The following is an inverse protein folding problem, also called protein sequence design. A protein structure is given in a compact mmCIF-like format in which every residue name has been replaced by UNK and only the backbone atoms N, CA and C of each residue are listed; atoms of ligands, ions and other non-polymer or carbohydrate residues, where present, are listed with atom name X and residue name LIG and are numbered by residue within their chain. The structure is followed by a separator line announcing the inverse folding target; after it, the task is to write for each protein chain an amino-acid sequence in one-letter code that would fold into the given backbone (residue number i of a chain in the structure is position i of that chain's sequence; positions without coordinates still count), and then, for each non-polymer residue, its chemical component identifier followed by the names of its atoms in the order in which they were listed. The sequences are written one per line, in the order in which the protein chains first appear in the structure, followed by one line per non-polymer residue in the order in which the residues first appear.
data_IF_379206291962
#
_entry.id   IF_379206291962
#
_cell.length_a   1.000
_cell.length_b   1.000
_cell.length_c   1.000
_cell.angle_alpha   90.00
_cell.angle_beta   90.00
_cell.angle_gamma   90.00
#
_symmetry.space_group_name_H-M   'P 1'
#
loop_
_entity.id
_entity.type
_entity.pdbx_description
1 polymer ?
#
# COMPACT_ATOMS: atom_id res chain seq x y z
N UNK A 1 34.79 -30.74 -43.61
CA UNK A 1 34.28 -29.55 -43.42
C UNK A 1 33.50 -29.40 -42.25
N UNK A 2 33.59 -29.55 -40.54
CA UNK A 2 32.72 -30.20 -39.39
C UNK A 2 32.49 -28.60 -38.82
N UNK A 3 30.86 -28.48 -39.20
CA UNK A 3 30.39 -27.12 -38.97
C UNK A 3 30.23 -27.05 -37.42
N UNK A 4 30.40 -26.75 -36.45
CA UNK A 4 30.63 -26.26 -35.01
C UNK A 4 29.18 -25.43 -34.73
N UNK A 5 28.16 -26.09 -34.31
CA UNK A 5 27.18 -25.17 -33.81
C UNK A 5 27.30 -25.07 -32.67
N UNK A 6 27.80 -23.68 -32.18
CA UNK A 6 27.38 -23.01 -30.91
C UNK A 6 26.34 -22.81 -30.52
N UNK A 7 25.51 -23.59 -29.74
CA UNK A 7 24.59 -23.63 -28.90
C UNK A 7 24.95 -21.99 -27.92
N UNK A 8 24.42 -20.83 -28.15
CA UNK A 8 24.53 -19.78 -27.14
C UNK A 8 23.39 -20.24 -26.07
N UNK A 9 23.27 -20.58 -24.64
CA UNK A 9 22.47 -20.58 -24.10
C UNK A 9 22.57 -18.95 -23.31
N UNK A 10 21.56 -18.45 -23.85
CA UNK A 10 20.80 -17.23 -23.01
C UNK A 10 20.19 -17.51 -21.73
N UNK A 11 21.56 -17.38 -20.72
CA UNK A 11 21.04 -17.54 -19.35
C UNK A 11 20.08 -16.39 -19.31
N UNK A 12 19.12 -15.96 -19.00
CA UNK A 12 17.70 -15.27 -18.96
C UNK A 12 18.05 -15.25 -16.90
N UNK A 13 18.68 -14.16 -16.33
CA UNK A 13 18.50 -14.23 -14.79
C UNK A 13 17.74 -13.06 -14.63
N UNK A 14 16.42 -13.71 -14.00
CA UNK A 14 15.24 -12.90 -13.77
C UNK A 14 15.81 -12.66 -12.34
N UNK A 15 16.40 -11.17 -12.83
CA UNK A 15 16.59 -10.47 -11.37
C UNK A 15 15.37 -10.74 -10.84
N UNK A 16 15.23 -11.17 -9.02
CA UNK A 16 14.67 -10.91 -8.27
C UNK A 16 14.99 -9.34 -7.61
N UNK A 17 14.44 -8.35 -8.36
CA UNK A 17 13.94 -7.04 -7.95
C UNK A 17 13.06 -7.02 -6.61
N UNK A 18 13.67 -6.39 -5.35
CA UNK A 18 12.72 -6.54 -4.37
C UNK A 18 11.43 -5.49 -5.28
N UNK A 19 10.64 -5.75 -4.80
CA UNK A 19 9.09 -5.17 -5.51
C UNK A 19 9.08 -4.37 -4.70
N UNK A 20 9.42 -2.69 -4.52
CA UNK A 20 8.64 -1.71 -3.88
C UNK A 20 7.01 -1.65 -3.90
N UNK A 21 6.38 -1.27 -3.04
CA UNK A 21 4.77 -0.91 -3.07
C UNK A 21 4.73 0.17 -3.69
N UNK A 22 3.60 0.28 -4.48
CA UNK A 22 3.85 1.33 -5.41
C UNK A 22 2.79 2.41 -4.86
N UNK A 23 3.65 3.13 -3.88
CA UNK A 23 2.94 4.08 -3.08
C UNK A 23 2.33 5.57 -3.53
N UNK A 24 1.16 6.07 -3.88
CA UNK A 24 0.45 7.08 -4.25
C UNK A 24 0.46 7.92 -3.31
N UNK A 25 1.03 9.40 -3.37
CA UNK A 25 1.25 10.51 -2.61
C UNK A 25 0.04 11.06 -2.55
N UNK A 26 -1.15 11.40 -4.06
CA UNK A 26 -1.75 12.26 -4.07
C UNK A 26 -3.21 10.93 -4.05
N UNK A 27 -3.98 11.78 -2.80
CA UNK A 27 -5.28 10.97 -3.23
C UNK A 27 -6.23 10.64 -4.29
N UNK A 28 -6.50 11.96 -4.53
CA UNK A 28 -7.50 12.20 -6.18
C UNK A 28 -6.70 11.13 -7.11
N UNK A 29 -5.23 10.93 -7.26
CA UNK A 29 -5.04 9.78 -8.21
C UNK A 29 -5.10 8.85 -7.79
N UNK A 30 -5.15 8.10 -6.32
CA UNK A 30 -5.48 7.35 -6.19
C UNK A 30 -7.06 6.67 -6.48
N UNK A 31 -8.06 7.59 -5.92
CA UNK A 31 -9.36 7.09 -6.32
C UNK A 31 -9.45 7.17 -7.68
N UNK A 32 -9.03 7.82 -9.04
CA UNK A 32 -8.60 7.48 -10.08
C UNK A 32 -8.66 6.12 -10.69
N UNK A 33 -7.58 5.76 -9.80
CA UNK A 33 -6.67 4.12 -10.25
C UNK A 33 -7.97 3.59 -9.89
N UNK A 34 -8.31 3.38 -8.54
CA UNK A 34 -9.25 2.64 -7.71
C UNK A 34 -10.95 2.76 -8.59
N UNK A 35 -10.74 3.50 -9.49
CA UNK A 35 -12.27 3.82 -10.50
C UNK A 35 -12.37 2.86 -11.60
N UNK A 36 -11.00 3.28 -12.22
CA UNK A 36 -10.26 2.62 -13.37
C UNK A 36 -9.60 1.16 -12.98
N UNK A 37 -9.46 0.36 -12.45
CA UNK A 37 -9.11 -0.99 -12.08
C UNK A 37 -10.12 -1.95 -11.00
N UNK A 38 -11.31 -1.19 -9.99
CA UNK A 38 -11.91 -1.73 -9.67
C UNK A 38 -11.35 -2.31 -8.52
N UNK A 39 -10.18 -1.52 -7.71
CA UNK A 39 -9.37 -2.11 -6.81
C UNK A 39 -10.14 -1.04 -5.53
N UNK A 40 -10.37 -1.23 -3.84
CA UNK A 40 -10.44 -0.82 -3.32
C UNK A 40 -9.20 -0.09 -3.13
N UNK A 41 -9.32 1.53 -2.12
CA UNK A 41 -8.05 1.75 -1.65
C UNK A 41 -7.46 1.93 -0.45
N UNK A 42 -6.09 1.37 -0.10
CA UNK A 42 -5.96 1.20 1.39
C UNK A 42 -4.97 2.75 1.14
N UNK A 43 -5.58 3.48 2.44
CA UNK A 43 -4.78 4.23 2.42
C UNK A 43 -4.08 4.20 3.84
N UNK A 44 -2.93 4.65 3.89
CA UNK A 44 -2.03 4.28 5.16
C UNK A 44 -1.62 5.92 5.32
N UNK A 45 -2.13 5.98 6.84
CA UNK A 45 -1.74 7.13 7.85
C UNK A 45 -0.61 6.65 8.43
N UNK A 46 0.82 7.46 8.26
CA UNK A 46 2.49 7.41 9.28
C UNK A 46 3.13 8.55 9.37
N UNK A 47 3.75 8.16 10.58
CA UNK A 47 4.71 9.21 10.75
C UNK A 47 6.07 8.15 10.78
N UNK A 48 6.61 8.34 9.37
CA UNK A 48 7.59 7.05 8.56
C UNK A 48 9.03 6.79 9.35
N UNK A 49 9.24 8.23 9.81
CA UNK A 49 10.91 8.33 10.68
C UNK A 49 10.45 8.63 11.96
N UNK A 50 9.67 8.60 12.56
CA UNK A 50 9.40 8.59 14.04
C UNK A 50 8.50 7.82 15.04
N UNK A 51 7.24 7.30 14.56
CA UNK A 51 6.32 6.46 14.78
C UNK A 51 7.09 4.94 14.58
N UNK A 52 7.21 4.46 16.14
CA UNK A 52 7.67 3.31 16.68
C UNK A 52 6.80 1.59 16.29
N UNK A 53 5.34 2.35 16.40
CA UNK A 53 4.49 1.47 15.80
C UNK A 53 4.17 1.04 14.30
N UNK A 54 4.19 2.32 13.37
CA UNK A 54 4.27 2.44 12.19
C UNK A 54 5.68 1.45 11.43
N UNK A 55 6.94 1.96 12.00
CA UNK A 55 8.38 1.48 11.87
C UNK A 55 7.88 -0.58 11.99
N UNK A 56 7.13 -0.66 13.22
CA UNK A 56 7.05 -2.09 13.33
C UNK A 56 5.70 -2.92 12.65
N UNK A 57 4.84 -2.28 11.96
CA UNK A 57 4.23 -1.99 10.84
C UNK A 57 4.52 -2.97 9.62
N UNK A 58 5.36 -1.81 9.34
CA UNK A 58 6.16 -1.95 8.32
C UNK A 58 6.78 -3.15 8.39
N UNK A 59 7.84 -3.33 9.19
CA UNK A 59 8.72 -4.31 9.34
C UNK A 59 8.05 -5.85 8.93
N UNK A 60 7.31 -5.71 10.07
CA UNK A 60 6.71 -7.11 10.02
C UNK A 60 5.76 -7.36 9.17
N UNK A 61 4.51 -6.51 9.18
CA UNK A 61 3.83 -6.85 8.34
C UNK A 61 3.71 -6.53 6.53
N UNK A 62 4.21 -5.01 6.32
CA UNK A 62 3.85 -4.53 5.33
C UNK A 62 4.87 -4.78 4.42
N UNK A 63 6.06 -5.02 4.83
CA UNK A 63 7.44 -5.67 3.75
C UNK A 63 7.80 -7.00 3.62
N UNK A 64 6.23 -7.95 3.75
CA UNK A 64 7.10 -8.93 3.80
C UNK A 64 6.36 -9.54 2.68
N UNK A 65 7.16 -10.06 1.89
CA UNK A 65 6.54 -10.26 0.33
C UNK A 65 5.23 -10.85 0.29
N UNK A 66 4.82 -12.19 0.86
CA UNK A 66 3.52 -12.34 1.02
C UNK A 66 2.68 -10.95 0.77
N UNK A 67 2.81 -10.11 1.28
CA UNK A 67 2.20 -9.21 2.27
C UNK A 67 2.01 -7.94 0.60
N UNK A 68 2.90 -7.81 0.34
CA UNK A 68 3.27 -7.03 -0.73
C UNK A 68 2.51 -7.39 -2.18
N UNK A 69 2.54 -8.58 -2.17
CA UNK A 69 2.17 -9.41 -3.53
C UNK A 69 0.45 -8.78 -3.44
N UNK A 70 0.07 -9.79 -1.76
CA UNK A 70 -1.79 -9.37 -1.74
C UNK A 70 -2.23 -8.00 -1.88
N UNK A 71 -1.00 -6.61 -1.62
CA UNK A 71 -1.80 -5.06 -1.62
C UNK A 71 -1.85 -4.85 -2.99
N UNK A 72 -0.98 -5.70 -3.91
CA UNK A 72 -0.76 -5.37 -4.98
C UNK A 72 -1.59 -5.65 -6.33
N UNK A 73 -2.37 -6.69 -5.36
CA UNK A 73 -2.99 -7.71 -6.46
C UNK A 73 -4.20 -7.24 -6.11
N UNK A 74 -4.86 -6.51 -4.85
CA UNK A 74 -5.90 -6.64 -4.12
C UNK A 74 -6.40 -5.03 -3.98
N UNK A 75 -5.22 -3.75 -3.55
CA UNK A 75 -5.70 -2.29 -3.43
C UNK A 75 -4.71 -1.82 -4.58
N UNK A 76 -5.29 -0.03 -4.57
CA UNK A 76 -4.53 1.21 -5.08
C UNK A 76 -4.00 1.68 -3.46
N UNK A 77 -2.59 1.72 -3.65
CA UNK A 77 -2.11 2.01 -2.08
C UNK A 77 -1.41 3.68 -2.29
N UNK A 78 -2.01 4.35 -1.37
CA UNK A 78 -2.13 5.14 -0.81
C UNK A 78 -1.68 5.77 0.52
N UNK A 79 -0.57 6.67 0.53
CA UNK A 79 0.54 6.81 1.79
C UNK A 79 0.28 8.36 2.38
N UNK A 80 -0.39 8.72 3.16
CA UNK A 80 -0.17 9.97 4.05
C UNK A 80 0.58 10.26 4.82
N UNK A 81 1.81 10.49 4.50
CA UNK A 81 2.81 10.70 5.62
C UNK A 81 3.42 11.73 6.44
N UNK A 82 3.40 11.87 7.48
CA UNK A 82 3.79 12.96 7.96
C UNK A 82 5.29 12.51 8.72
N UNK A 83 6.00 12.70 8.25
CA UNK A 83 7.78 12.51 8.51
C UNK A 83 8.17 13.71 9.38
N UNK A 84 9.34 14.19 10.03
CA UNK A 84 9.62 14.92 11.10
C UNK A 84 10.57 15.26 10.46
N UNK A 85 11.67 14.46 9.75
CA UNK A 85 13.00 15.19 9.64
C UNK A 85 13.00 15.68 7.76
N UNK A 86 12.19 14.87 6.41
CA UNK A 86 12.10 15.61 5.29
C UNK A 86 10.52 15.43 4.97
N UNK A 87 10.27 16.57 5.19
CA UNK A 87 8.55 16.74 5.30
C UNK A 87 8.10 16.80 3.62
N UNK A 88 7.05 16.51 3.23
CA UNK A 88 6.96 16.72 1.65
C UNK A 88 6.48 17.92 1.95
N UNK A 89 6.18 18.57 0.68
CA UNK A 89 5.96 19.83 0.28
C UNK A 89 4.42 20.01 0.99
N UNK A 90 4.42 22.00 1.46
CA UNK A 90 2.97 21.88 2.26
C UNK A 90 2.10 21.55 1.64
N UNK A 91 1.52 21.82 0.53
CA UNK A 91 -0.04 21.43 -0.41
C UNK A 91 0.10 19.61 0.12
N UNK A 92 1.06 18.83 -0.04
CA UNK A 92 0.67 17.57 0.06
C UNK A 92 0.81 17.43 1.52
N UNK A 93 1.13 18.14 2.98
CA UNK A 93 1.12 17.92 3.91
C UNK A 93 -0.53 18.47 4.17
N UNK A 94 -1.11 19.82 3.94
CA UNK A 94 -2.38 20.19 3.64
C UNK A 94 -3.28 19.12 3.59
N UNK A 95 -2.88 18.88 2.10
CA UNK A 95 -3.96 17.05 1.91
C UNK A 95 -4.10 16.27 2.48
N UNK A 96 -3.03 15.71 3.30
CA UNK A 96 -2.83 14.28 4.16
C UNK A 96 -3.48 15.21 5.98
N UNK A 97 -3.29 16.38 6.29
CA UNK A 97 -4.01 16.89 7.02
C UNK A 97 -5.71 16.49 7.02
N UNK A 98 -6.10 17.38 5.93
CA UNK A 98 -7.43 17.42 5.42
C UNK A 98 -8.13 16.16 5.49
N UNK A 99 -7.21 14.44 4.76
CA UNK A 99 -7.87 13.35 5.06
C UNK A 99 -7.84 13.01 6.27
N UNK A 100 -6.59 13.60 7.38
CA UNK A 100 -6.60 12.79 8.40
C UNK A 100 -7.91 13.06 9.12
N UNK A 101 -8.65 14.39 8.91
CA UNK A 101 -9.49 15.23 9.71
C UNK A 101 -11.24 14.14 9.23
N UNK A 102 -11.08 13.88 7.95
CA UNK A 102 -12.04 13.78 7.13
C UNK A 102 -12.47 11.87 7.46
N UNK A 103 -11.26 11.36 7.50
CA UNK A 103 -11.25 9.52 8.23
C UNK A 103 -11.43 9.80 9.58
N UNK A 104 -11.61 11.09 10.37
CA UNK A 104 -11.24 10.47 11.62
C UNK A 104 -10.39 9.80 12.46
N UNK A 105 -9.08 10.07 11.93
CA UNK A 105 -7.67 9.42 12.23
C UNK A 105 -6.97 10.04 13.21
N UNK A 106 -7.33 8.95 14.21
CA UNK A 106 -6.50 9.97 15.84
C UNK A 106 -4.84 9.83 16.09
N UNK A 107 -4.54 8.72 15.48
CA UNK A 107 -3.18 8.03 15.60
C UNK A 107 -2.55 7.63 14.58
N UNK A 108 -1.45 6.86 15.24
CA UNK A 108 -0.68 6.14 13.66
C UNK A 108 -0.25 4.65 14.54
N UNK A 109 0.07 3.29 13.56
CA UNK A 109 -0.12 3.86 12.35
C UNK A 109 -2.10 3.53 12.15
N UNK A 110 -2.58 4.46 11.31
CA UNK A 110 -4.03 3.75 11.03
C UNK A 110 -3.96 3.51 9.37
N UNK A 111 -5.29 2.41 8.76
CA UNK A 111 -5.24 2.77 7.75
C UNK A 111 -6.67 2.64 7.20
N UNK A 112 -6.96 3.06 6.48
CA UNK A 112 -8.35 3.39 6.07
C UNK A 112 -8.55 2.45 4.65
N UNK A 113 -9.44 1.98 4.76
CA UNK A 113 -9.75 1.25 3.44
C UNK A 113 -10.90 2.18 2.72
N UNK A 114 -11.14 2.31 1.61
CA UNK A 114 -11.66 3.35 0.85
C UNK A 114 -12.69 2.65 -0.19
N UNK A 115 -13.81 2.96 -0.84
CA UNK A 115 -13.94 2.83 -2.26
C UNK A 115 -13.24 3.44 -3.48
N UNK A 116 -13.86 3.38 -4.12
CA UNK A 116 -13.65 4.66 -5.79
C UNK A 116 -14.09 5.69 -5.32
N UNK A 117 -14.83 6.34 -4.35
CA UNK A 117 -15.51 7.53 -4.34
C UNK A 117 -15.12 8.32 -2.79
N UNK A 118 -13.91 7.22 -2.33
CA UNK A 118 -13.59 7.51 -1.59
C UNK A 118 -14.46 7.95 -0.20
N UNK A 119 -15.62 6.87 0.06
CA UNK A 119 -16.08 6.89 1.30
C UNK A 119 -15.77 5.39 1.96
N UNK A 120 -15.09 5.77 2.95
CA UNK A 120 -14.84 4.53 4.13
C UNK A 120 -15.66 3.08 3.93
N UNK A 121 -14.80 2.23 4.10
CA UNK A 121 -15.47 1.15 3.99
C UNK A 121 -15.08 0.68 5.26
N UNK A 122 -14.16 0.59 6.28
CA UNK A 122 -13.71 0.52 7.51
C UNK A 122 -12.01 0.74 7.91
N UNK A 123 -11.50 0.86 8.78
CA UNK A 123 -10.43 1.22 9.14
C UNK A 123 -10.00 -0.05 10.16
N UNK A 124 -8.46 0.21 10.20
CA UNK A 124 -7.89 -0.84 10.53
C UNK A 124 -6.21 -0.20 11.25
N UNK A 125 -5.42 -0.82 11.69
CA UNK A 125 -3.72 -0.42 12.08
C UNK A 125 -3.00 -1.71 12.53
N UNK A 126 -1.88 -1.45 13.66
CA UNK A 126 -1.01 -2.56 13.74
C UNK A 126 -2.19 -3.88 14.40
N UNK A 127 -1.38 -4.80 13.84
CA UNK A 127 -2.52 -6.08 14.67
C UNK A 127 -1.22 -7.03 14.41
N UNK A 128 -1.15 -8.00 15.79
CA UNK A 128 -0.14 -9.66 15.98
C UNK A 128 -0.98 -10.24 15.03
N UNK A 129 0.07 -11.28 14.93
CA UNK A 129 -0.31 -12.33 13.68
C UNK A 129 -0.03 -12.56 12.31
N UNK A 130 0.97 -10.97 12.40
CA UNK A 130 1.54 -10.89 11.11
C UNK A 130 0.66 -10.68 9.99
N UNK A 131 1.35 -10.88 8.30
CA UNK A 131 0.59 -10.72 7.54
C UNK A 131 -0.51 -11.76 7.31
N UNK A 132 -1.01 -12.91 7.76
CA UNK A 132 -2.05 -13.59 7.36
C UNK A 132 -2.77 -12.92 8.25
N UNK A 133 -2.77 -12.71 9.64
CA UNK A 133 -4.24 -11.56 10.02
C UNK A 133 -4.49 -10.51 9.60
N UNK A 134 -3.47 -9.91 9.07
CA UNK A 134 -4.04 -8.56 8.04
C UNK A 134 -4.88 -8.99 7.53
N UNK A 135 -4.32 -9.95 6.12
CA UNK A 135 -4.81 -9.96 5.35
C UNK A 135 -6.14 -10.68 5.08
N UNK A 136 -6.53 -11.22 5.97
CA UNK A 136 -8.24 -11.60 6.53
C UNK A 136 -8.53 -10.49 7.07
N UNK A 137 -8.01 -9.86 7.71
CA UNK A 137 -9.15 -8.58 7.83
C UNK A 137 -8.99 -7.69 6.60
N UNK A 138 -8.27 -7.99 5.86
CA UNK A 138 -8.65 -6.92 4.72
C UNK A 138 -9.64 -7.49 3.84
N UNK A 139 -9.58 -8.95 3.46
CA UNK A 139 -10.69 -9.51 2.87
C UNK A 139 -11.71 -9.19 2.96
N UNK A 140 -12.38 -8.85 3.83
CA UNK A 140 -13.48 -8.25 4.01
C UNK A 140 -14.03 -7.08 3.57
N UNK A 141 -12.50 -6.23 3.10
CA UNK A 141 -13.16 -5.21 2.43
C UNK A 141 -12.83 -4.85 1.09
N UNK A 142 -11.94 -5.90 0.55
CA UNK A 142 -12.31 -6.44 -0.96
C UNK A 142 -13.43 -6.96 -1.29
N UNK A 143 -13.73 -7.53 -0.36
CA UNK A 143 -15.39 -8.50 -0.94
C UNK A 143 -16.43 -7.03 -1.27
N UNK A 144 -16.48 -6.18 -0.04
CA UNK A 144 -17.00 -5.25 0.09
C UNK A 144 -16.94 -3.85 -1.24
N UNK A 145 -15.98 -3.96 -2.06
CA UNK A 145 -15.71 -3.04 -2.83
C UNK A 145 -15.72 -3.63 -3.90
N UNK A 146 -16.09 -4.50 -4.86
CA UNK A 146 -16.62 -5.69 -5.81
C UNK A 146 -17.93 -5.28 -5.76
N UNK A 147 -18.59 -4.86 -7.05
CA UNK A 147 -20.11 -4.51 -7.09
C UNK A 147 -20.76 -5.94 -7.51
N UNK A 148 -21.80 -5.88 -6.93
CA UNK A 148 -22.10 -7.34 -7.23
C UNK A 148 -22.99 -7.30 -8.88
#
# INVERSE_FOLDING_TARGET
MKKFLVCLLAVLTVGLFAQELPWQQNFDNALRLSKESGKPVFAFFTGSDWCGWCIRLDREILSKQEMKKYLCDNFILFKADFPQKNPPPENIMMKNHELMQKYGVRGFPTIVITDASGKALGMTGYMRGGPDAMMKVLDKYVKKASPK
#
